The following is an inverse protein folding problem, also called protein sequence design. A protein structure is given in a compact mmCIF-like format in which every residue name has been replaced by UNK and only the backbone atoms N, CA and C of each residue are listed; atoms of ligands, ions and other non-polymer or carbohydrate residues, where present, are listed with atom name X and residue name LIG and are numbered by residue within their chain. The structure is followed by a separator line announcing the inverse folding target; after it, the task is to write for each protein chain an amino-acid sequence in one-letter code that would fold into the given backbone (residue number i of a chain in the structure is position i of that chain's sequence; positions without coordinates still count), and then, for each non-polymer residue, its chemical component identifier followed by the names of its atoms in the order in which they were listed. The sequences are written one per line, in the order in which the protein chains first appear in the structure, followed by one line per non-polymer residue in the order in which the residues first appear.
data_IF_127703509115
#
_entry.id   IF_127703509115
#
_cell.length_a   1.000
_cell.length_b   1.000
_cell.length_c   1.000
_cell.angle_alpha   90.00
_cell.angle_beta   90.00
_cell.angle_gamma   90.00
#
_symmetry.space_group_name_H-M   'P 1'
#
loop_
_entity.id
_entity.type
_entity.pdbx_description
1 polymer ?
#
# COMPACT_ATOMS: atom_id res chain seq x y z
N UNK A 1 23.79 -28.03 -16.36
CA UNK A 1 23.28 -27.03 -16.87
C UNK A 1 23.75 -25.55 -15.51
N UNK A 2 24.75 -24.51 -15.81
CA UNK A 2 25.81 -24.38 -15.01
C UNK A 2 24.32 -22.92 -14.54
N UNK A 3 24.65 -21.68 -13.52
CA UNK A 3 24.61 -20.67 -12.73
C UNK A 3 23.33 -19.93 -14.08
N UNK A 4 24.31 -19.49 -15.25
CA UNK A 4 24.22 -18.65 -15.95
C UNK A 4 22.59 -19.51 -16.51
N UNK A 5 22.82 -20.53 -17.11
CA UNK A 5 21.64 -21.35 -17.82
C UNK A 5 20.59 -21.46 -16.52
N UNK A 6 20.79 -21.81 -15.26
CA UNK A 6 19.86 -21.87 -14.45
C UNK A 6 18.78 -20.18 -14.40
N UNK A 7 19.38 -19.52 -14.27
CA UNK A 7 19.31 -17.91 -14.44
C UNK A 7 18.47 -17.52 -15.23
N UNK A 8 18.70 -17.82 -16.56
CA UNK A 8 18.22 -17.47 -18.16
C UNK A 8 16.69 -18.01 -18.32
N UNK A 9 17.15 -19.46 -17.77
CA UNK A 9 15.45 -20.04 -17.52
C UNK A 9 14.68 -19.57 -16.81
N UNK A 10 15.06 -19.77 -15.47
CA UNK A 10 13.91 -19.61 -14.01
C UNK A 10 14.06 -18.23 -13.95
N UNK A 11 14.74 -16.63 -14.36
CA UNK A 11 14.67 -15.56 -13.95
C UNK A 11 13.10 -15.18 -13.71
N UNK A 12 12.25 -15.46 -14.67
CA UNK A 12 10.95 -14.65 -14.59
C UNK A 12 10.24 -15.50 -13.27
N UNK A 13 10.50 -16.17 -12.68
CA UNK A 13 9.86 -17.25 -11.66
C UNK A 13 11.27 -16.55 -10.07
N UNK A 14 12.07 -16.46 -10.40
CA UNK A 14 13.32 -15.54 -9.30
C UNK A 14 12.43 -14.03 -9.60
N UNK A 15 12.21 -13.23 -9.95
CA UNK A 15 11.52 -12.14 -10.42
C UNK A 15 10.42 -12.09 -9.49
N UNK A 16 9.46 -13.10 -9.63
CA UNK A 16 8.20 -13.52 -9.34
C UNK A 16 8.37 -13.59 -7.42
N UNK A 17 9.20 -14.30 -7.05
CA UNK A 17 9.48 -14.74 -5.94
C UNK A 17 9.99 -13.43 -5.19
N UNK A 18 10.84 -12.73 -5.55
CA UNK A 18 11.14 -11.85 -4.81
C UNK A 18 10.09 -10.53 -5.13
N UNK A 19 9.51 -9.95 -6.09
CA UNK A 19 8.49 -9.22 -6.07
C UNK A 19 7.17 -9.78 -4.40
N UNK A 20 7.01 -10.98 -4.52
CA UNK A 20 6.08 -11.12 -3.44
C UNK A 20 6.48 -11.13 -1.77
N UNK A 21 8.11 -11.90 -1.99
CA UNK A 21 8.64 -11.64 -0.84
C UNK A 21 9.02 -10.21 -0.42
N UNK A 22 9.54 -9.25 -1.28
CA UNK A 22 8.83 -7.86 -0.62
C UNK A 22 7.81 -7.29 -0.31
N UNK A 23 6.49 -7.98 -0.91
CA UNK A 23 5.53 -7.24 -0.72
C UNK A 23 4.99 -7.71 0.62
N UNK A 24 5.22 -9.29 1.14
CA UNK A 24 5.47 -9.81 2.34
C UNK A 24 6.01 -9.51 3.76
N UNK A 25 7.10 -8.89 3.32
CA UNK A 25 8.15 -8.58 4.01
C UNK A 25 7.71 -6.92 4.14
N UNK A 26 7.52 -6.00 3.36
CA UNK A 26 6.42 -4.67 3.56
C UNK A 26 5.55 -4.79 4.29
N UNK A 27 4.85 -5.38 3.74
CA UNK A 27 3.40 -5.55 4.66
C UNK A 27 3.40 -6.26 6.36
N UNK A 28 4.48 -6.91 6.45
CA UNK A 28 4.74 -7.43 7.95
C UNK A 28 5.16 -5.97 8.69
N UNK A 29 6.31 -5.11 7.97
CA UNK A 29 7.08 -4.11 8.74
C UNK A 29 5.93 -3.14 8.67
N UNK A 30 5.10 -2.81 7.91
CA UNK A 30 4.14 -1.74 8.12
C UNK A 30 2.94 -1.74 9.09
N UNK A 31 2.84 -3.42 9.42
CA UNK A 31 1.83 -3.76 10.42
C UNK A 31 2.32 -3.77 11.92
N UNK A 32 3.88 -3.74 11.78
CA UNK A 32 4.25 -3.99 13.41
C UNK A 32 4.67 -2.02 13.63
N UNK A 33 4.76 -1.15 12.58
CA UNK A 33 4.62 0.12 12.95
C UNK A 33 3.03 0.77 13.20
N UNK A 34 2.02 0.34 12.54
CA UNK A 34 0.82 0.67 12.43
C UNK A 34 0.79 1.51 14.57
N UNK A 35 0.87 0.64 15.36
CA UNK A 35 0.08 1.17 16.50
C UNK A 35 0.91 2.53 16.76
N UNK A 36 1.99 2.71 16.32
CA UNK A 36 2.71 3.73 16.54
C UNK A 36 3.06 5.23 15.65
N UNK A 37 2.39 4.15 14.61
CA UNK A 37 2.20 4.96 13.03
C UNK A 37 0.54 6.01 13.41
N UNK A 38 -0.57 5.01 14.50
CA UNK A 38 -1.99 5.73 14.31
C UNK A 38 -1.77 6.29 15.47
N UNK A 39 -1.02 6.30 16.60
CA UNK A 39 -0.37 7.27 17.73
C UNK A 39 -0.30 8.40 17.38
N UNK A 40 0.71 8.52 16.33
CA UNK A 40 1.42 9.93 15.19
C UNK A 40 0.16 10.23 14.66
N UNK A 41 -0.66 10.13 14.63
CA UNK A 41 -2.06 10.94 13.51
C UNK A 41 -2.14 9.89 12.21
N UNK A 42 -1.91 9.16 12.45
CA UNK A 42 -2.03 8.05 10.87
C UNK A 42 -3.44 7.99 10.43
N UNK A 43 -3.12 9.16 8.99
CA UNK A 43 -4.65 8.57 7.98
C UNK A 43 -4.48 7.49 7.18
N UNK A 44 -5.81 6.46 7.30
CA UNK A 44 -5.87 5.38 6.88
C UNK A 44 -6.59 5.55 5.40
N UNK A 45 -5.73 5.44 4.48
CA UNK A 45 -6.86 5.63 2.64
C UNK A 45 -6.90 4.12 2.35
N UNK A 46 -8.45 4.01 1.97
CA UNK A 46 -8.50 2.82 1.18
C UNK A 46 -8.46 3.20 0.06
N UNK A 47 -7.46 2.97 -1.02
CA UNK A 47 -7.89 3.38 -2.79
C UNK A 47 -8.48 2.48 -3.52
N UNK A 48 -9.19 1.35 -3.31
CA UNK A 48 -10.34 0.69 -3.86
C UNK A 48 -11.28 1.66 -4.56
N UNK A 49 -11.76 1.11 -4.91
CA UNK A 49 -13.52 1.59 -5.60
C UNK A 49 -14.46 2.23 -4.57
N UNK A 50 -15.19 3.25 -4.74
CA UNK A 50 -16.20 2.84 -3.87
C UNK A 50 -17.51 1.82 -3.58
N UNK A 51 -17.49 1.31 -4.58
CA UNK A 51 -18.61 -0.08 -4.63
C UNK A 51 -17.73 -1.07 -3.60
N UNK A 52 -16.37 -1.10 -3.66
CA UNK A 52 -15.44 -2.22 -3.06
C UNK A 52 -15.61 -1.98 -1.23
N UNK A 53 -15.26 -0.60 -1.33
CA UNK A 53 -15.20 -0.24 -0.08
C UNK A 53 -16.48 -0.35 0.71
N UNK A 54 -17.90 -0.36 0.06
CA UNK A 54 -19.27 -0.31 0.31
C UNK A 54 -19.61 -1.56 0.75
N UNK A 55 -18.71 -2.46 0.33
CA UNK A 55 -19.00 -3.67 0.53
C UNK A 55 -18.63 -4.29 1.83
N UNK A 56 -17.22 -4.42 1.93
CA UNK A 56 -16.46 -3.82 3.68
C UNK A 56 -15.53 -3.47 3.44
N UNK A 57 -14.94 -2.73 4.79
CA UNK A 57 -13.83 -2.11 4.67
C UNK A 57 -13.61 -1.94 6.51
N UNK A 58 -12.31 -1.87 6.36
CA UNK A 58 -11.78 -1.41 7.66
C UNK A 58 -11.86 -0.39 8.45
N UNK A 59 -13.07 -0.20 9.98
CA UNK A 59 -13.16 0.84 10.45
C UNK A 59 -11.82 2.12 10.33
N UNK A 60 -12.38 3.16 10.30
CA UNK A 60 -11.76 4.30 10.38
C UNK A 60 -11.03 4.61 9.30
N UNK A 61 -10.62 3.62 7.99
CA UNK A 61 -10.44 4.11 6.99
C UNK A 61 -11.24 5.35 6.22
N UNK A 62 -10.71 5.92 5.18
CA UNK A 62 -11.24 6.88 4.33
C UNK A 62 -11.41 6.16 3.02
N UNK A 63 -12.32 5.83 1.94
CA UNK A 63 -12.22 5.86 0.96
C UNK A 63 -11.49 7.11 -0.10
N UNK A 64 -10.50 6.99 -0.94
CA UNK A 64 -10.12 7.61 -1.86
C UNK A 64 -10.18 6.63 -3.08
N UNK A 65 -10.64 6.63 -3.86
CA UNK A 65 -10.29 5.83 -5.16
C UNK A 65 -9.07 6.18 -5.64
N UNK A 66 -8.21 5.41 -6.61
CA UNK A 66 -6.99 5.81 -6.89
C UNK A 66 -7.12 6.50 -8.04
N UNK A 67 -8.10 6.89 -8.52
CA UNK A 67 -8.36 7.30 -9.98
C UNK A 67 -8.81 9.09 -9.50
N UNK A 68 -9.08 8.97 -8.01
CA UNK A 68 -10.21 10.68 -7.66
C UNK A 68 -8.47 11.27 -6.53
N UNK A 69 -7.44 10.33 -6.29
CA UNK A 69 -6.35 11.02 -5.94
C UNK A 69 -5.74 12.12 -5.82
N UNK A 70 -5.72 12.39 -7.09
CA UNK A 70 -5.30 13.74 -8.05
C UNK A 70 -6.09 14.92 -7.13
N UNK A 71 -7.53 14.80 -7.31
CA UNK A 71 -8.35 16.29 -7.57
C UNK A 71 -8.95 15.69 -5.95
N UNK A 72 -8.47 15.20 -4.97
CA UNK A 72 -8.72 15.13 -3.50
C UNK A 72 -7.23 15.11 -2.64
N UNK A 73 -6.69 15.13 -2.93
CA UNK A 73 -4.98 15.69 -2.63
C UNK A 73 -5.90 16.95 -1.10
N UNK A 74 -6.22 17.59 -1.21
CA UNK A 74 -6.41 18.74 -0.40
C UNK A 74 -7.41 17.92 0.95
N UNK A 75 -7.55 16.58 0.78
CA UNK A 75 -8.16 15.60 1.98
C UNK A 75 -7.21 15.38 2.71
N UNK A 76 -5.92 14.76 2.30
CA UNK A 76 -4.72 14.37 2.84
C UNK A 76 -3.55 15.23 3.24
N UNK A 77 -3.39 15.67 4.78
CA UNK A 77 -2.48 16.11 5.34
C UNK A 77 -0.96 15.63 4.92
N UNK A 78 -0.29 16.42 4.47
CA UNK A 78 1.28 16.27 4.33
C UNK A 78 2.08 16.03 5.76
N UNK A 79 1.76 16.33 6.87
CA UNK A 79 2.25 16.45 8.53
C UNK A 79 2.17 15.13 8.86
N UNK A 80 0.92 14.80 8.66
CA UNK A 80 0.61 13.44 8.95
C UNK A 80 1.13 11.91 8.34
N UNK A 81 1.16 10.67 9.04
CA UNK A 81 1.64 9.96 8.35
C UNK A 81 0.35 8.92 7.70
N UNK A 82 0.77 8.66 6.25
CA UNK A 82 -0.47 8.20 5.57
C UNK A 82 -0.11 6.54 5.33
N UNK A 83 -1.58 6.06 5.02
CA UNK A 83 -1.33 4.49 5.46
C UNK A 83 -2.36 3.97 4.52
N UNK A 84 -1.78 3.38 3.00
CA UNK A 84 -2.46 3.03 1.73
C UNK A 84 -2.61 1.80 2.03
N UNK A 85 -4.20 1.01 1.37
CA UNK A 85 -4.38 0.26 1.70
C UNK A 85 -5.49 -0.16 -0.16
N UNK A 86 -5.63 -0.91 -0.57
CA UNK A 86 -6.05 -1.83 -1.65
C UNK A 86 -6.76 -2.94 -1.53
N UNK A 87 -7.43 -3.91 -2.51
CA UNK A 87 -7.09 -5.46 -2.19
C UNK A 87 -5.89 -6.56 -2.50
N UNK A 88 -4.85 -5.91 -3.07
CA UNK A 88 -3.89 -7.03 -2.96
C UNK A 88 -2.59 -5.99 -3.06
N UNK A 89 -2.85 -4.47 -2.86
CA UNK A 89 -1.70 -4.11 -2.62
C UNK A 89 -0.90 -3.18 -3.62
N UNK A 90 -1.69 -3.21 -4.83
CA UNK A 90 -0.87 -3.22 -6.03
C UNK A 90 -1.57 -1.39 -6.09
N UNK A 91 -2.87 -0.98 -6.27
CA UNK A 91 -3.27 -0.07 -6.47
C UNK A 91 -2.70 0.84 -4.94
N UNK A 92 -2.87 0.88 -3.88
CA UNK A 92 -2.28 1.23 -2.82
C UNK A 92 -1.04 1.58 -3.36
N UNK A 93 0.08 0.83 -3.65
CA UNK A 93 1.55 1.24 -4.58
C UNK A 93 1.45 1.61 -4.92
N UNK A 94 0.92 2.36 -6.23
CA UNK A 94 0.64 3.03 -7.07
C UNK A 94 0.18 4.56 -6.22
N UNK A 95 -0.40 4.51 -5.32
CA UNK A 95 -1.15 5.81 -4.92
C UNK A 95 -0.17 5.87 -4.03
N UNK A 96 1.12 5.20 -3.22
CA UNK A 96 2.06 6.10 -2.96
C UNK A 96 3.09 6.55 -3.57
N UNK A 97 3.57 5.90 -4.84
CA UNK A 97 4.40 6.27 -5.50
C UNK A 97 4.08 7.75 -6.31
N UNK A 98 2.59 7.84 -6.19
CA UNK A 98 1.73 9.14 -6.85
C UNK A 98 2.38 10.37 -5.84
N UNK A 99 2.03 9.84 -4.23
CA UNK A 99 1.61 10.91 -3.67
C UNK A 99 3.50 11.31 -3.19
N UNK A 100 4.32 10.37 -3.47
CA UNK A 100 5.64 10.55 -2.95
C UNK A 100 5.63 11.65 -4.22
N UNK A 101 5.58 11.81 -5.28
CA UNK A 101 6.11 12.85 -5.81
C UNK A 101 5.24 14.42 -5.59
N UNK A 102 4.51 14.53 -4.88
CA UNK A 102 3.25 15.55 -4.82
C UNK A 102 3.81 16.15 -3.34
N UNK A 103 4.74 15.44 -2.87
CA UNK A 103 5.34 16.14 -1.42
C UNK A 103 5.16 15.18 -0.76
N UNK A 104 4.54 14.35 -0.45
CA UNK A 104 4.36 13.02 0.66
C UNK A 104 5.40 12.46 1.16
N UNK A 105 5.59 12.67 2.04
CA UNK A 105 7.33 11.57 2.48
C UNK A 105 7.07 10.65 3.41
N UNK A 106 5.91 10.41 4.29
CA UNK A 106 5.63 9.33 5.12
C UNK A 106 4.08 8.93 4.92
N UNK A 107 4.66 7.93 3.76
CA UNK A 107 3.68 7.30 3.12
C UNK A 107 4.01 6.02 3.05
N UNK A 108 2.95 5.08 3.75
CA UNK A 108 2.90 3.37 4.05
C UNK A 108 2.12 3.06 3.28
N UNK A 109 2.03 1.62 2.39
CA UNK A 109 1.36 0.87 2.07
C UNK A 109 1.57 -0.54 2.56
N UNK A 110 0.01 -0.44 3.29
CA UNK A 110 0.35 -2.02 4.37
C UNK A 110 -0.63 -3.09 3.41
N UNK A 111 -0.95 -2.71 2.15
CA UNK A 111 -1.54 -4.16 0.85
C UNK A 111 -2.70 -4.18 1.34
N UNK A 112 -3.22 -5.46 1.74
CA UNK A 112 -4.49 -5.90 1.69
C UNK A 112 -5.51 -4.95 2.79
N UNK A 113 -6.52 -4.55 2.83
CA UNK A 113 -7.09 -3.69 3.48
C UNK A 113 -7.86 -3.93 4.80
N UNK A 114 -7.87 -5.94 5.13
CA UNK A 114 -7.94 -6.68 5.71
C UNK A 114 -7.46 -6.49 7.19
N UNK A 115 -5.96 -5.96 6.80
CA UNK A 115 -5.07 -6.26 7.61
C UNK A 115 -4.80 -4.29 8.64
N UNK A 116 -5.78 -3.89 8.61
CA UNK A 116 -6.72 -2.76 9.20
C UNK A 116 -7.63 -2.77 9.91
N UNK A 117 -8.33 -3.76 9.81
CA UNK A 117 -9.21 -4.20 11.00
C UNK A 117 -9.29 -5.36 12.02
N UNK A 118 -7.60 -5.50 11.66
CA UNK A 118 -6.94 -6.97 13.47
C UNK A 118 -6.89 -5.89 14.06
#
# INVERSE_FOLDING_TARGET
MDLLDIFQKYWPLIALGLWFGYKWWNSRRVIAMLPELKKNGAVLIDVRSAAEFATANAPGTINIPLQELGSRLGEISKSAPVILCCASGTRSGMAKLFLKTKGYSKVHNIGTWSKLSG
#
